data_IF_197906503271
#
_entry.id   IF_197906503271
#
_cell.length_a   1.000
_cell.length_b   1.000
_cell.length_c   1.000
_cell.angle_alpha   90.00
_cell.angle_beta   90.00
_cell.angle_gamma   90.00
#
_symmetry.space_group_name_H-M   'P 1'
#
loop_
_entity.id
_entity.type
_entity.pdbx_description
1 polymer ?
#
# COMPACT_ATOMS: atom_id res chain seq x y z
N UNK A 1 1.89 16.86 -3.91
CA UNK A 1 3.20 16.29 -4.58
C UNK A 1 2.93 15.57 -5.70
N UNK A 2 4.21 15.17 -6.94
CA UNK A 2 3.97 13.98 -7.32
C UNK A 2 5.72 13.53 -7.70
N UNK A 3 5.41 12.16 -7.83
CA UNK A 3 6.86 11.69 -8.03
C UNK A 3 7.73 12.23 -9.22
N UNK A 4 8.76 12.39 -9.37
CA UNK A 4 9.83 13.22 -10.27
C UNK A 4 10.06 12.66 -11.86
N UNK A 5 10.52 13.01 -12.48
CA UNK A 5 10.57 12.53 -14.07
C UNK A 5 11.03 11.01 -13.81
N UNK A 6 12.04 10.50 -12.87
CA UNK A 6 12.31 9.39 -12.90
C UNK A 6 11.75 8.56 -12.16
N UNK A 7 10.52 8.63 -11.71
CA UNK A 7 9.94 7.92 -10.58
C UNK A 7 10.18 8.44 -8.95
N UNK A 8 9.53 7.06 -8.18
CA UNK A 8 9.75 7.44 -6.82
C UNK A 8 9.77 5.96 -6.13
N UNK A 9 10.33 5.84 -5.19
CA UNK A 9 10.39 4.39 -4.40
C UNK A 9 9.74 4.65 -3.41
N UNK A 10 8.22 4.09 -3.02
CA UNK A 10 7.40 4.33 -1.45
C UNK A 10 8.25 3.37 -0.85
N UNK A 11 8.34 3.65 0.34
CA UNK A 11 8.90 2.48 1.38
C UNK A 11 8.72 2.23 2.61
N UNK A 12 8.40 1.67 3.59
CA UNK A 12 8.00 1.52 4.71
C UNK A 12 8.17 1.70 6.04
N UNK A 13 9.40 2.38 6.00
CA UNK A 13 10.74 3.35 7.13
C UNK A 13 11.37 4.29 6.17
N UNK A 14 11.34 5.51 6.84
CA UNK A 14 12.20 7.20 6.47
C UNK A 14 13.89 6.77 6.43
N UNK A 15 14.10 5.63 5.03
CA UNK A 15 15.44 5.28 5.38
C UNK A 15 15.80 4.65 4.15
N UNK A 16 17.25 4.96 3.68
CA UNK A 16 17.51 4.17 2.15
C UNK A 16 17.28 2.85 2.23
N UNK A 17 18.30 2.14 3.47
CA UNK A 17 17.57 0.35 4.03
C UNK A 17 16.49 0.31 3.73
N UNK A 18 15.33 1.00 3.79
CA UNK A 18 13.80 0.58 4.05
C UNK A 18 13.18 -0.08 3.08
N UNK A 19 12.66 -1.28 2.95
CA UNK A 19 12.03 -1.79 2.08
C UNK A 19 11.05 -1.27 0.79
N UNK A 20 11.44 -1.21 -0.32
CA UNK A 20 10.52 -0.81 -1.29
C UNK A 20 9.53 -1.74 -1.57
N UNK A 21 8.16 -0.63 -1.08
CA UNK A 21 7.01 -1.78 -1.50
C UNK A 21 6.32 -1.05 -3.02
N UNK A 22 6.43 -0.32 -3.20
CA UNK A 22 5.89 0.23 -4.65
C UNK A 22 6.98 1.03 -5.45
N UNK A 23 7.12 1.10 -6.68
CA UNK A 23 7.70 2.04 -7.46
C UNK A 23 6.56 2.39 -8.50
N UNK A 24 6.74 4.40 -7.95
CA UNK A 24 5.46 5.24 -8.66
C UNK A 24 6.31 5.55 -10.20
N UNK A 25 5.71 5.51 -10.98
CA UNK A 25 5.62 5.94 -12.03
C UNK A 25 5.58 7.76 -12.30
N UNK A 26 6.69 7.94 -12.77
CA UNK A 26 6.69 9.77 -13.12
C UNK A 26 5.36 10.22 -13.12
N UNK A 27 5.16 11.41 -12.70
CA UNK A 27 4.29 12.09 -12.30
C UNK A 27 3.04 11.40 -11.18
N UNK A 28 3.47 10.32 -10.38
CA UNK A 28 2.65 10.25 -9.19
C UNK A 28 1.76 10.49 -8.86
N UNK A 29 0.78 10.79 -8.58
CA UNK A 29 0.54 12.19 -7.44
C UNK A 29 0.49 11.29 -5.72
N UNK A 30 0.90 11.96 -5.00
CA UNK A 30 1.52 12.02 -3.91
C UNK A 30 0.80 12.64 -2.98
N UNK A 31 -0.05 12.45 -1.74
CA UNK A 31 -0.84 13.51 -0.70
C UNK A 31 0.41 13.30 0.15
N UNK A 32 0.72 14.63 0.80
CA UNK A 32 2.13 14.41 1.77
C UNK A 32 1.43 14.85 3.35
N UNK A 33 2.25 13.71 4.22
CA UNK A 33 1.22 14.36 5.48
C UNK A 33 2.51 14.89 6.18
N UNK A 34 3.43 14.70 6.17
CA UNK A 34 4.58 15.19 7.00
C UNK A 34 5.70 15.08 6.22
N UNK A 35 6.66 15.39 7.01
CA UNK A 35 8.10 15.77 6.49
C UNK A 35 9.17 14.84 7.95
N UNK A 36 10.32 13.95 7.87
CA UNK A 36 10.80 13.83 8.39
C UNK A 36 12.23 13.38 8.20
N UNK A 37 13.80 14.10 8.53
CA UNK A 37 14.65 13.56 7.87
C UNK A 37 15.19 13.44 6.03
N UNK A 38 14.46 14.74 5.46
CA UNK A 38 14.69 14.16 4.17
C UNK A 38 13.83 13.27 3.37
N UNK A 39 12.38 12.50 4.33
CA UNK A 39 11.76 12.06 3.65
C UNK A 39 9.99 12.58 3.64
N UNK A 40 9.21 12.28 2.88
CA UNK A 40 7.95 12.55 3.21
C UNK A 40 7.02 11.46 3.59
N UNK A 41 6.38 11.70 4.09
CA UNK A 41 5.34 10.59 4.67
C UNK A 41 3.77 10.71 3.80
N UNK A 42 3.50 9.81 3.05
CA UNK A 42 2.99 10.22 1.86
C UNK A 42 1.67 8.49 1.55
N UNK A 43 0.29 9.17 1.46
CA UNK A 43 -0.33 8.33 0.69
C UNK A 43 -0.10 8.25 -0.57
N UNK A 44 -0.82 7.11 -1.39
CA UNK A 44 -1.03 6.81 -3.13
C UNK A 44 -2.55 7.19 -3.20
N UNK A 45 -2.78 7.39 -3.90
CA UNK A 45 -4.60 6.99 -4.16
C UNK A 45 -5.28 5.50 -4.06
N UNK A 46 -4.08 5.08 -4.35
CA UNK A 46 -4.79 3.67 -4.38
C UNK A 46 -4.44 2.61 -3.58
N UNK A 47 -3.57 3.21 -2.30
CA UNK A 47 -2.65 2.11 -1.61
C UNK A 47 -2.44 1.33 -2.22
N UNK A 48 -1.24 0.41 -1.65
CA UNK A 48 0.17 -0.36 -2.38
C UNK A 48 -0.01 -1.64 -1.59
N UNK A 49 0.75 -2.52 -2.11
CA UNK A 49 0.85 -4.08 -1.50
C UNK A 49 1.81 -4.48 -0.37
N UNK A 50 1.32 -4.97 0.11
CA UNK A 50 1.81 -4.92 1.86
C UNK A 50 1.64 -6.77 1.84
N UNK A 51 2.39 -7.84 2.95
CA UNK A 51 2.05 -8.62 3.39
C UNK A 51 1.08 -8.54 4.66
N UNK A 52 0.08 -9.78 4.81
CA UNK A 52 0.12 -9.99 6.43
C UNK A 52 0.19 -10.67 6.85
N UNK A 53 0.09 -11.71 8.16
CA UNK A 53 0.34 -13.26 8.09
C UNK A 53 -1.11 -13.77 8.08
N UNK A 54 -1.53 -14.68 7.55
CA UNK A 54 -2.97 -15.53 7.22
C UNK A 54 -3.70 -15.87 8.29
N UNK A 55 -3.08 -16.18 9.53
CA UNK A 55 -3.76 -16.29 11.13
C UNK A 55 -4.67 -14.88 11.01
N UNK A 56 -4.76 -13.59 10.87
CA UNK A 56 -5.03 -12.62 11.28
C UNK A 56 -6.12 -12.23 10.15
N UNK A 57 -6.27 -12.95 9.16
CA UNK A 57 -7.25 -12.99 7.98
C UNK A 57 -8.47 -13.99 7.88
N UNK A 58 -9.18 -13.61 7.58
CA UNK A 58 -10.90 -14.31 7.42
C UNK A 58 -11.35 -14.37 6.11
N UNK A 59 -11.41 -14.92 5.11
CA UNK A 59 -12.48 -14.98 3.94
C UNK A 59 -13.76 -14.31 4.32
N UNK A 60 -14.14 -13.59 3.45
CA UNK A 60 -15.36 -12.63 3.36
C UNK A 60 -16.03 -13.15 2.57
N UNK A 61 -17.60 -13.48 2.18
CA UNK A 61 -18.04 -13.34 1.30
C UNK A 61 -18.29 -12.58 -0.55
N UNK A 62 -17.51 -11.60 -0.13
CA UNK A 62 -17.31 -11.22 -1.14
C UNK A 62 -15.70 -11.48 -1.71
N UNK A 63 -15.91 -11.71 -3.12
CA UNK A 63 -14.72 -12.49 -3.88
C UNK A 63 -13.65 -11.60 -3.72
N UNK A 64 -12.60 -12.45 -3.65
CA UNK A 64 -11.06 -11.63 -3.61
C UNK A 64 -10.75 -10.79 -2.14
N UNK A 65 -12.02 -10.53 -1.38
CA UNK A 65 -12.10 -10.05 -0.19
C UNK A 65 -11.20 -10.82 0.99
N UNK A 66 -10.39 -10.21 1.75
CA UNK A 66 -10.53 -10.69 3.17
C UNK A 66 -10.58 -9.72 4.60
N UNK A 67 -11.32 -10.13 5.46
CA UNK A 67 -10.99 -9.65 6.45
C UNK A 67 -10.48 -9.49 7.56
N UNK A 68 -9.73 -8.89 8.49
CA UNK A 68 -8.96 -8.51 9.90
C UNK A 68 -9.61 -9.11 10.37
N UNK A 69 -9.06 -10.08 11.31
CA UNK A 69 -9.51 -10.88 12.31
C UNK A 69 -8.78 -10.80 13.38
N UNK A 70 -7.96 -9.76 13.75
CA UNK A 70 -6.97 -9.68 15.13
C UNK A 70 -7.50 -7.75 15.18
N UNK A 71 -7.00 -7.43 16.21
CA UNK A 71 -6.25 -5.77 16.23
C UNK A 71 -5.10 -5.70 16.37
N UNK A 72 -4.47 -4.42 15.95
CA UNK A 72 -3.11 -3.71 15.37
C UNK A 72 -2.25 -4.92 15.04
N UNK A 73 -2.91 -5.58 13.36
CA UNK A 73 -2.13 -6.60 12.97
C UNK A 73 -1.24 -5.27 11.93
N UNK A 74 -0.34 -6.17 11.92
CA UNK A 74 1.26 -5.83 11.64
C UNK A 74 0.99 -5.77 9.70
N UNK A 75 1.07 -4.78 8.99
CA UNK A 75 1.43 -4.20 7.92
C UNK A 75 3.30 -4.73 7.33
N UNK A 76 3.30 -5.68 6.52
CA UNK A 76 4.95 -6.02 6.83
C UNK A 76 4.96 -5.84 4.94
N UNK A 77 6.54 -5.31 4.60
CA UNK A 77 7.12 -5.14 3.38
C UNK A 77 7.37 -6.68 2.80
N UNK A 78 7.27 -7.31 3.33
CA UNK A 78 8.57 -8.71 2.71
C UNK A 78 7.44 -9.76 3.86
N UNK A 79 6.99 -11.01 3.23
CA UNK A 79 6.38 -12.48 3.88
C UNK A 79 7.10 -12.72 4.72
N UNK A 80 7.54 -12.10 6.36
CA UNK A 80 8.74 -12.26 7.09
C UNK A 80 7.94 -11.76 8.11
N UNK A 81 8.33 -12.55 9.69
CA UNK A 81 8.28 -11.64 10.81
C UNK A 81 9.90 -10.67 11.57
N UNK A 82 10.99 -11.08 10.33
CA UNK A 82 12.28 -10.52 10.72
C UNK A 82 12.12 -9.56 10.16
N UNK A 83 13.53 -8.84 10.88
CA UNK A 83 14.24 -7.68 10.83
C UNK A 83 14.18 -6.54 9.53
N UNK A 84 14.65 -7.56 8.52
CA UNK A 84 14.43 -7.38 7.11
C UNK A 84 13.57 -6.62 6.34
N UNK A 85 12.23 -6.83 7.64
CA UNK A 85 10.33 -7.00 7.21
C UNK A 85 9.92 -6.41 8.47
N UNK A 86 10.77 -5.21 8.80
CA UNK A 86 10.06 -4.42 9.81
C UNK A 86 9.12 -3.36 9.35
N UNK A 87 8.00 -3.82 9.77
CA UNK A 87 6.97 -3.59 9.67
C UNK A 87 6.44 -1.68 9.62
N UNK A 88 4.97 -1.39 8.67
CA UNK A 88 4.71 -0.39 8.78
C UNK A 88 4.24 0.38 10.09
N UNK A 89 4.41 1.65 9.88
CA UNK A 89 3.90 2.24 11.46
C UNK A 89 2.55 1.95 11.67
N UNK A 90 1.95 2.02 10.67
CA UNK A 90 0.30 2.05 11.23
C UNK A 90 -0.43 0.50 10.78
N UNK A 91 -1.36 0.07 12.12
CA UNK A 91 -1.53 -1.70 12.07
C UNK A 91 -3.29 -1.64 11.22
N UNK A 92 -3.51 -2.35 11.32
CA UNK A 92 -4.82 -2.85 10.76
C UNK A 92 -5.72 -3.41 12.14
N UNK A 93 -6.79 -2.75 12.20
CA UNK A 93 -7.83 -3.05 12.86
C UNK A 93 -8.51 -3.81 12.85
N UNK A 94 -9.47 -4.62 13.42
CA UNK A 94 -10.30 -5.66 13.48
C UNK A 94 -11.43 -5.32 12.60
N UNK A 95 -12.23 -6.22 11.72
CA UNK A 95 -13.39 -5.44 10.92
C UNK A 95 -12.38 -5.12 9.54
N UNK A 96 -11.51 -4.54 9.72
CA UNK A 96 -10.86 -4.17 8.83
C UNK A 96 -10.67 -4.99 7.00
N UNK A 97 -11.71 -4.70 6.20
CA UNK A 97 -11.93 -5.41 4.99
C UNK A 97 -10.15 -5.15 3.62
N UNK A 98 -9.58 -6.25 3.58
CA UNK A 98 -8.63 -6.17 2.39
C UNK A 98 -8.55 -6.83 1.68
N UNK A 99 -7.93 -6.17 0.26
CA UNK A 99 -7.67 -7.06 -1.07
C UNK A 99 -7.29 -8.05 -1.04
N UNK A 100 -7.32 -9.48 -1.04
CA UNK A 100 -6.25 -10.56 -1.49
C UNK A 100 -5.45 -10.08 -2.87
N UNK A 101 -4.35 -10.02 -3.03
CA UNK A 101 -3.49 -9.70 -4.36
C UNK A 101 -2.98 -11.39 -4.54
N UNK A 102 -2.89 -12.15 -3.66
CA UNK A 102 -1.93 -13.42 -3.64
C UNK A 102 -1.56 -14.27 -2.52
N UNK A 103 -0.67 -15.18 -2.99
CA UNK A 103 -0.10 -15.55 -1.47
C UNK A 103 1.33 -16.37 -1.78
N UNK A 104 2.19 -16.01 -0.54
CA UNK A 104 3.70 -16.54 -0.18
C UNK A 104 3.79 -17.99 -0.66
N UNK A 105 3.05 -18.77 -0.50
CA UNK A 105 2.66 -20.25 -0.68
C UNK A 105 1.01 -20.83 -1.29
N UNK A 106 1.04 -21.16 -1.98
CA UNK A 106 -0.74 -21.63 -2.16
C UNK A 106 -0.77 -22.51 -1.29
N UNK A 107 0.05 -23.76 -1.53
CA UNK A 107 0.06 -24.89 -1.11
C UNK A 107 -0.33 -24.83 0.37
N UNK A 108 -0.27 -23.70 0.88
CA UNK A 108 -0.54 -23.91 2.85
C UNK A 108 -1.67 -23.72 2.84
N UNK A 109 -2.17 -23.93 4.24
CA UNK A 109 -3.52 -23.09 4.99
C UNK A 109 -3.48 -21.77 4.89
N UNK A 110 -4.62 -21.18 4.70
CA UNK A 110 -4.52 -19.63 5.23
C UNK A 110 -4.08 -19.14 6.16
N UNK A 111 -3.95 -19.66 7.00
CA UNK A 111 -3.85 -19.02 8.82
C UNK A 111 -1.69 -19.82 8.72
N UNK A 112 -1.98 -20.14 7.82
CA UNK A 112 -0.42 -20.64 8.10
C UNK A 112 0.91 -20.10 6.92
N UNK A 113 0.46 -19.07 6.47
CA UNK A 113 1.14 -18.16 5.27
C UNK A 113 0.86 -17.00 5.19
N UNK A 114 2.17 -16.29 4.23
CA UNK A 114 1.92 -14.34 4.29
C UNK A 114 0.71 -14.36 2.97
N UNK A 115 -0.47 -13.36 3.13
CA UNK A 115 -0.95 -12.92 2.26
C UNK A 115 -0.52 -11.67 1.75
N UNK A 116 -0.48 -11.52 0.69
CA UNK A 116 0.20 -10.46 0.07
C UNK A 116 -1.52 -9.42 -0.28
N UNK A 117 -1.83 -8.66 0.20
CA UNK A 117 -2.64 -7.90 -0.15
C UNK A 117 -2.47 -6.57 -0.34
N UNK A 118 -3.60 -5.65 -0.55
CA UNK A 118 -3.59 -4.23 -0.72
C UNK A 118 -3.79 -3.29 0.26
N UNK A 119 -3.20 -2.45 0.87
CA UNK A 119 -3.31 -1.80 1.35
C UNK A 119 -4.33 -1.23 1.81
N UNK A 120 -5.21 -0.68 2.81
CA UNK A 120 -6.38 0.01 2.72
C UNK A 120 -5.92 1.23 2.34
N UNK A 121 -6.77 2.47 2.03
CA UNK A 121 -6.84 3.83 1.57
C UNK A 121 -6.61 4.53 2.45
N UNK A 122 -5.31 5.45 2.89
CA UNK A 122 -5.01 6.37 3.61
C UNK A 122 -4.09 5.86 4.52
N UNK A 123 -3.17 4.18 4.17
CA UNK A 123 -2.23 3.40 4.34
C UNK A 123 -0.41 4.44 3.59
N UNK A 124 0.04 4.88 4.50
CA UNK A 124 1.31 5.74 4.09
C UNK A 124 2.07 5.07 3.76
N UNK A 125 3.03 5.22 3.45
CA UNK A 125 4.32 5.16 3.02
C UNK A 125 5.88 6.11 2.97
N UNK A 126 6.99 5.91 3.08
CA UNK A 126 7.99 7.08 3.18
C UNK A 126 8.62 6.88 1.57
N UNK A 127 8.42 7.95 1.14
CA UNK A 127 9.45 8.51 -0.24
C UNK A 127 10.53 9.58 -0.10
N UNK A 128 11.52 9.57 -0.33
CA UNK A 128 12.18 10.24 -0.43
C UNK A 128 12.31 12.12 -1.42
N UNK A 129 12.24 12.82 -0.36
CA UNK A 129 12.10 14.35 -0.75
C UNK A 129 12.48 14.38 -2.48
N UNK A 130 13.78 14.14 -2.77
CA UNK A 130 14.38 14.38 -3.61
C UNK A 130 13.68 13.42 -5.00
N UNK A 131 13.13 12.66 -4.78
CA UNK A 131 12.21 11.71 -5.84
C UNK A 131 10.50 12.73 -6.00
N UNK A 132 10.48 13.74 -5.66
CA UNK A 132 9.28 14.60 -5.56
C UNK A 132 9.37 15.58 -6.25
N UNK A 133 8.46 16.11 -6.75
CA UNK A 133 8.22 17.51 -7.48
C UNK A 133 7.48 18.10 -6.92
N UNK A 134 6.80 19.38 -6.66
CA UNK A 134 5.51 19.95 -6.39
C UNK A 134 4.92 19.91 -7.67
N UNK A 135 3.38 20.01 -7.37
CA UNK A 135 2.55 20.09 -8.43
C UNK A 135 2.57 21.27 -9.39
N UNK A 136 2.60 20.97 -10.72
CA UNK A 136 2.60 22.18 -11.40
C UNK A 136 1.39 23.29 -11.04
N UNK A 137 2.19 24.67 -10.96
CA UNK A 137 1.27 25.61 -10.54
C UNK A 137 -0.31 25.83 -10.99
N UNK A 138 -1.31 26.24 -10.63
CA UNK A 138 -2.85 26.41 -11.04
C UNK A 138 -3.49 24.85 -11.00
N UNK A 139 -2.32 23.84 -11.00
CA UNK A 139 -2.96 22.40 -10.42
C UNK A 139 -4.14 22.61 -9.50
N UNK A 140 -5.22 22.22 -9.81
CA UNK A 140 -6.28 21.31 -9.08
C UNK A 140 -5.72 20.03 -8.12
N UNK A 141 -4.63 19.83 -7.39
CA UNK A 141 -4.74 18.43 -6.73
C UNK A 141 -5.63 17.73 -6.39
N UNK A 142 -6.52 18.46 -5.45
CA UNK A 142 -7.44 17.51 -5.03
C UNK A 142 -8.55 16.89 -5.93
N UNK A 143 -9.24 17.73 -7.20
CA UNK A 143 -9.47 17.00 -8.05
C UNK A 143 -9.14 15.75 -8.55
N UNK A 144 -7.72 16.15 -9.03
CA UNK A 144 -6.66 15.20 -9.86
C UNK A 144 -6.50 13.73 -8.67
N UNK A 145 -6.72 14.35 -7.48
CA UNK A 145 -6.56 12.91 -6.29
C UNK A 145 -7.80 12.44 -6.34
N UNK A 146 -8.97 12.90 -5.95
CA UNK A 146 -10.49 12.37 -6.17
C UNK A 146 -10.38 11.49 -7.45
N UNK A 147 -9.83 11.90 -8.93
CA UNK A 147 -10.26 11.16 -10.11
C UNK A 147 -8.82 10.26 -9.88
N UNK A 148 -7.94 10.13 -9.65
CA UNK A 148 -7.20 9.22 -9.29
C UNK A 148 -7.45 8.00 -8.33
N UNK A 149 -8.47 8.18 -7.38
CA UNK A 149 -8.58 7.47 -6.83
C UNK A 149 -9.86 6.39 -7.08
N UNK A 150 -10.73 7.02 -8.00
CA UNK A 150 -11.80 6.75 -8.94
C UNK A 150 -11.54 5.57 -9.78
N UNK A 151 -10.51 6.19 -10.68
CA UNK A 151 -9.52 5.41 -11.45
C UNK A 151 -9.36 3.83 -10.81
N UNK A 152 -8.15 4.13 -9.82
CA UNK A 152 -8.42 3.04 -9.17
C UNK A 152 -9.04 1.85 -8.75
N UNK A 153 -9.99 2.53 -7.76
CA UNK A 153 -11.50 1.82 -7.47
C UNK A 153 -11.84 0.76 -8.63
N UNK A 154 -11.74 1.35 -9.84
CA UNK A 154 -12.28 0.70 -11.38
C UNK A 154 -11.20 -0.14 -11.40
N UNK A 155 -9.97 0.19 -11.15
CA UNK A 155 -8.95 -0.81 -11.97
C UNK A 155 -8.80 -2.34 -11.17
N UNK A 156 -9.28 -1.66 -9.74
CA UNK A 156 -10.02 -3.18 -8.72
C UNK A 156 -10.85 -3.66 -9.11
N UNK A 157 -11.68 -3.05 -9.72
CA UNK A 157 -12.86 -3.93 -10.14
C UNK A 157 -13.16 -5.12 -11.33
N UNK A 158 -12.26 -4.00 -11.74
CA UNK A 158 -11.92 -4.67 -13.33
C UNK A 158 -11.09 -5.74 -13.30
N UNK A 159 -10.08 -5.97 -12.32
CA UNK A 159 -9.13 -7.32 -12.34
C UNK A 159 -9.69 -8.13 -11.17
N UNK A 160 -10.95 -8.02 -10.79
CA UNK A 160 -11.58 -9.13 -10.84
C UNK A 160 -12.35 -9.84 -11.39
N UNK A 161 -12.98 -9.36 -12.59
CA UNK A 161 -13.77 -9.68 -13.56
C UNK A 161 -13.19 -10.69 -15.03
N UNK A 162 -11.44 -10.18 -14.45
CA UNK A 162 -10.63 -11.05 -15.26
C UNK A 162 -10.12 -12.32 -14.75
N UNK A 163 -10.60 -12.86 -13.96
CA UNK A 163 -9.89 -13.62 -12.92
C UNK A 163 -11.06 -14.71 -12.85
N UNK A 164 -12.16 -14.79 -13.16
CA UNK A 164 -13.25 -15.73 -13.40
C UNK A 164 -12.89 -16.25 -14.00
#
# INVERSE_FOLDING_TARGET
MRAASNGAKLRNIYDEQGVVMSELAAGALLAVHGERAGWLDVEIPGGFPVWVFGEFLSPTSESGMLQVSGNSVRMRPLPSSGAESMSLRQLLERGTKVRMLGRNDMSKPLAEDWVRVNAPTGTRGWVAIGQTEALPAGTDGATQWAAARTRWGAELAAGVAGAM
#
